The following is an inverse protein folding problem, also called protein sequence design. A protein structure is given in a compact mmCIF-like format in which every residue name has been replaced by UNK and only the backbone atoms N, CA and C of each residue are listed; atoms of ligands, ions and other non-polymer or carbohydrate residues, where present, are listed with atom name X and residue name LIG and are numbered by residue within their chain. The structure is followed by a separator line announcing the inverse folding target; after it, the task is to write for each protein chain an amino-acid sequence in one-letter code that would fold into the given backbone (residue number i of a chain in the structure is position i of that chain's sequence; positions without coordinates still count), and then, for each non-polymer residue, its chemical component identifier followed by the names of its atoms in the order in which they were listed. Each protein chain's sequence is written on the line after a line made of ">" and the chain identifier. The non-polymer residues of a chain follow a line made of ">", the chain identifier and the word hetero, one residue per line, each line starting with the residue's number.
data_IF_012745330948
#
_entry.id   IF_012745330948
#
_cell.length_a   1.000
_cell.length_b   1.000
_cell.length_c   1.000
_cell.angle_alpha   90.00
_cell.angle_beta   90.00
_cell.angle_gamma   90.00
#
_symmetry.space_group_name_H-M   'P 1'
#
loop_
_entity.id
_entity.type
_entity.pdbx_description
1 polymer ?
#
# COMPACT_ATOMS: atom_id res chain seq x y z
N UNK A 1 -12.57 -28.49 2.49
CA UNK A 1 -11.48 -27.94 2.22
C UNK A 1 -11.65 -25.68 2.03
N UNK A 2 -11.64 -25.61 3.38
CA UNK A 2 -11.69 -24.36 3.07
C UNK A 2 -10.61 -23.65 1.94
N UNK A 3 -11.39 -23.28 0.79
CA UNK A 3 -10.65 -21.99 0.08
C UNK A 3 -10.24 -21.13 0.44
N UNK A 4 -8.66 -20.94 0.09
CA UNK A 4 -8.30 -19.64 0.58
C UNK A 4 -8.82 -18.38 0.12
N UNK A 5 -8.57 -17.02 0.95
CA UNK A 5 -9.65 -16.27 0.59
C UNK A 5 -8.40 -15.84 -0.45
N UNK A 6 -9.36 -14.64 -0.75
CA UNK A 6 -8.24 -13.56 -2.47
C UNK A 6 -8.11 -12.08 -2.00
N UNK A 7 -6.85 -11.92 -2.00
CA UNK A 7 -6.71 -10.55 -1.56
C UNK A 7 -5.86 -9.44 -2.05
N UNK A 8 -6.65 -8.42 -2.60
CA UNK A 8 -6.04 -7.16 -3.30
C UNK A 8 -5.50 -6.48 -2.84
N UNK A 9 -4.31 -6.03 -3.06
CA UNK A 9 -3.52 -4.87 -2.55
C UNK A 9 -3.23 -3.97 -3.65
N UNK A 10 -3.87 -2.57 -3.62
CA UNK A 10 -3.62 -1.67 -4.43
C UNK A 10 -2.15 -0.57 -3.88
N UNK A 11 -0.95 -0.76 -4.98
CA UNK A 11 -0.19 0.13 -3.98
C UNK A 11 0.55 1.79 -5.13
N UNK A 12 0.04 2.37 -4.87
CA UNK A 12 0.25 3.83 -6.36
C UNK A 12 1.90 3.83 -6.30
N UNK A 13 2.53 4.04 -7.10
CA UNK A 13 4.23 4.25 -8.00
C UNK A 13 4.29 5.83 -7.36
N UNK A 14 3.60 6.17 -6.18
CA UNK A 14 4.27 8.04 -5.60
C UNK A 14 4.87 7.77 -4.23
N UNK A 15 5.89 8.67 -4.64
CA UNK A 15 6.47 8.91 -3.43
C UNK A 15 7.40 7.92 -2.85
N UNK A 16 8.50 8.05 -2.24
CA UNK A 16 9.70 7.11 -1.18
C UNK A 16 8.35 6.42 -0.51
N UNK A 17 9.09 5.13 -0.49
CA UNK A 17 8.96 4.36 0.30
C UNK A 17 9.89 4.00 2.05
N UNK A 18 8.67 4.68 3.01
CA UNK A 18 9.38 5.21 4.30
C UNK A 18 8.97 3.60 5.74
N UNK A 19 9.72 3.67 6.32
CA UNK A 19 9.98 2.36 7.29
C UNK A 19 7.99 2.05 7.77
N UNK A 20 7.59 3.28 7.69
CA UNK A 20 5.66 3.22 8.27
C UNK A 20 5.17 2.38 6.81
N UNK A 21 5.80 2.53 6.13
CA UNK A 21 5.00 1.21 4.95
C UNK A 21 5.55 0.32 5.06
N UNK A 22 6.59 -0.16 5.23
CA UNK A 22 7.06 -1.59 5.46
C UNK A 22 7.00 -1.77 6.97
N UNK A 23 6.90 -1.62 8.14
CA UNK A 23 6.58 -2.20 9.15
C UNK A 23 5.05 -2.54 9.07
N UNK A 24 4.48 -1.25 8.93
CA UNK A 24 2.87 -1.56 9.15
C UNK A 24 2.15 -2.00 7.97
N UNK A 25 2.93 -2.95 6.92
CA UNK A 25 2.11 -3.69 6.38
C UNK A 25 2.85 -4.46 5.18
N UNK A 26 3.75 -3.88 4.54
CA UNK A 26 4.44 -4.87 3.23
C UNK A 26 5.22 -5.76 3.96
N UNK A 27 6.00 -5.88 5.01
CA UNK A 27 6.20 -7.13 5.85
C UNK A 27 5.59 -8.33 6.65
N UNK A 28 4.15 -7.55 6.90
CA UNK A 28 3.39 -8.65 7.55
C UNK A 28 2.50 -9.59 6.26
N UNK A 29 2.84 -8.33 5.05
CA UNK A 29 1.69 -9.39 3.87
C UNK A 29 2.96 -10.46 3.24
N UNK A 30 4.51 -9.70 3.37
CA UNK A 30 5.91 -10.96 2.63
C UNK A 30 5.50 -12.22 4.07
N UNK A 31 5.47 -12.11 5.02
CA UNK A 31 5.30 -12.93 6.13
C UNK A 31 4.25 -14.11 6.00
N UNK A 32 3.02 -13.51 5.23
CA UNK A 32 2.03 -14.40 5.18
C UNK A 32 1.14 -14.63 3.79
N UNK A 33 2.69 -14.62 2.93
CA UNK A 33 1.87 -14.94 1.54
C UNK A 33 0.98 -16.51 1.30
N UNK A 34 1.24 -17.53 2.01
CA UNK A 34 0.69 -18.39 2.00
C UNK A 34 -0.05 -18.76 2.18
N UNK A 35 -1.44 -17.66 3.63
CA UNK A 35 -2.38 -18.00 4.01
C UNK A 35 -3.42 -17.80 3.21
N UNK A 36 -3.26 -16.78 1.86
CA UNK A 36 -4.07 -16.12 0.78
C UNK A 36 -3.88 -16.40 -0.41
N UNK A 37 -4.68 -15.84 -1.48
CA UNK A 37 -4.84 -15.93 -2.60
C UNK A 37 -4.10 -14.52 -2.86
N UNK A 38 -2.86 -13.78 -2.74
CA UNK A 38 -2.86 -12.64 -3.29
C UNK A 38 -1.98 -11.90 -4.59
N UNK A 39 -2.85 -10.79 -4.78
CA UNK A 39 -2.83 -10.30 -5.59
C UNK A 39 -2.19 -8.75 -4.85
N UNK A 40 -0.34 -8.14 -5.76
CA UNK A 40 -0.22 -6.94 -5.43
C UNK A 40 -0.66 -6.02 -7.04
N UNK A 41 -0.93 -4.76 -6.46
CA UNK A 41 -1.95 -4.40 -7.93
C UNK A 41 -0.37 -2.86 -7.96
N UNK A 42 0.40 -2.90 -8.52
CA UNK A 42 0.76 -1.52 -8.97
C UNK A 42 -0.07 -0.92 -9.45
N UNK A 43 -0.42 0.35 -8.87
CA UNK A 43 -2.03 1.33 -9.53
C UNK A 43 -1.22 2.53 -10.35
N UNK A 44 -0.84 2.05 -11.33
CA UNK A 44 -0.23 3.27 -12.05
C UNK A 44 -1.40 4.18 -12.95
N UNK A 45 -2.04 3.52 -13.19
CA UNK A 45 -3.30 4.18 -13.70
C UNK A 45 -4.14 5.06 -12.45
N UNK A 46 -4.19 4.95 -11.53
CA UNK A 46 -4.56 5.71 -10.61
C UNK A 46 -3.66 6.82 -10.13
N UNK A 47 -2.38 6.70 -10.65
CA UNK A 47 -1.60 7.96 -10.29
C UNK A 47 -1.53 8.79 -11.17
N UNK A 48 -2.20 8.86 -12.84
CA UNK A 48 -2.57 9.58 -13.37
C UNK A 48 -3.85 10.11 -12.95
N UNK A 49 -4.42 10.12 -12.00
CA UNK A 49 -5.92 11.40 -11.28
C UNK A 49 -4.61 12.54 -10.63
N UNK A 50 -3.66 12.52 -10.76
CA UNK A 50 -2.72 13.78 -10.29
C UNK A 50 -1.30 14.07 -11.66
N UNK A 51 -1.15 15.01 -11.95
CA UNK A 51 -0.38 15.13 -13.00
C UNK A 51 1.65 14.01 -12.76
N UNK A 52 1.94 13.66 -13.35
CA UNK A 52 3.37 12.37 -13.20
C UNK A 52 3.91 13.09 -14.53
N UNK A 53 5.38 13.14 -13.95
CA UNK A 53 6.37 13.46 -15.01
C UNK A 53 6.45 11.77 -16.02
N UNK A 54 6.04 12.10 -17.38
CA UNK A 54 6.64 10.96 -18.26
C UNK A 54 8.23 10.74 -17.90
N UNK A 55 8.67 11.09 -17.65
CA UNK A 55 10.55 10.91 -17.65
C UNK A 55 10.71 9.82 -16.37
N UNK A 56 10.01 10.19 -15.12
CA UNK A 56 10.17 9.29 -13.84
C UNK A 56 8.97 8.50 -13.61
N UNK A 57 7.94 8.33 -14.09
CA UNK A 57 7.04 7.17 -13.74
C UNK A 57 7.36 5.99 -14.05
N UNK A 58 8.00 5.71 -15.05
CA UNK A 58 8.39 4.37 -15.29
C UNK A 58 9.26 3.61 -14.37
N UNK A 59 10.07 4.60 -13.99
CA UNK A 59 11.24 4.25 -13.44
C UNK A 59 10.71 3.95 -11.78
N UNK A 60 9.70 5.10 -11.05
CA UNK A 60 9.00 5.45 -10.20
C UNK A 60 8.30 3.66 -9.82
N UNK A 61 7.43 3.30 -11.02
CA UNK A 61 6.95 1.83 -11.50
C UNK A 61 7.88 0.91 -11.29
N UNK A 62 9.09 0.95 -11.66
CA UNK A 62 9.67 -0.22 -11.60
C UNK A 62 10.83 -0.36 -10.22
N UNK A 63 11.09 1.00 -9.48
CA UNK A 63 11.59 0.98 -8.48
C UNK A 63 10.41 0.57 -7.20
N UNK A 64 9.47 0.38 -7.38
CA UNK A 64 8.21 0.39 -6.08
C UNK A 64 8.24 -1.61 -6.36
N UNK A 65 8.27 -2.11 -7.58
CA UNK A 65 7.98 -3.22 -8.00
C UNK A 65 9.72 -4.00 -6.98
N UNK A 66 10.77 -3.51 -7.50
CA UNK A 66 11.70 -3.94 -7.11
C UNK A 66 12.04 -3.71 -5.50
N UNK A 67 11.38 -2.92 -4.94
CA UNK A 67 10.82 -2.73 -3.38
C UNK A 67 10.15 -3.33 -2.81
N UNK A 68 9.13 -3.68 -3.59
CA UNK A 68 8.06 -4.85 -2.91
C UNK A 68 8.82 -6.33 -2.78
N UNK A 69 9.63 -6.55 -4.08
CA UNK A 69 10.27 -8.15 -4.05
C UNK A 69 11.65 -7.76 -2.79
N UNK A 70 12.26 -6.38 -3.10
CA UNK A 70 12.92 -6.92 -1.95
C UNK A 70 12.61 -6.57 -0.22
N UNK A 71 11.41 -6.34 0.06
CA UNK A 71 10.69 -6.37 1.16
C UNK A 71 10.17 -7.98 1.22
N UNK A 72 10.47 -8.89 0.78
CA UNK A 72 10.16 -10.35 0.59
C UNK A 72 9.09 -10.82 -0.55
N UNK A 73 8.19 -9.88 -0.70
CA UNK A 73 7.14 -10.19 -1.85
C UNK A 73 7.78 -11.49 -2.93
N UNK A 74 7.18 -12.76 -2.70
CA UNK A 74 7.52 -13.68 -3.82
C UNK A 74 6.53 -13.88 -4.57
N UNK A 75 6.90 -13.31 -6.57
CA UNK A 75 6.24 -13.78 -7.62
C UNK A 75 5.59 -15.30 -7.63
N UNK A 76 6.57 -16.20 -6.94
CA UNK A 76 6.11 -17.44 -6.99
C UNK A 76 4.74 -17.64 -6.12
N UNK A 77 4.92 -17.18 -5.42
CA UNK A 77 3.33 -17.35 -4.04
C UNK A 77 2.97 -16.29 -3.94
N UNK A 78 2.80 -15.07 -4.86
CA UNK A 78 1.96 -13.95 -4.94
C UNK A 78 2.13 -13.28 -6.43
N UNK A 79 0.84 -12.91 -6.86
CA UNK A 79 0.80 -12.22 -8.29
C UNK A 79 1.37 -10.95 -8.23
N UNK A 80 2.38 -9.90 -8.33
CA UNK A 80 2.75 -9.17 -8.35
C UNK A 80 2.80 -8.34 -9.88
N UNK A 81 1.94 -7.55 -10.17
CA UNK A 81 1.65 -6.70 -11.23
C UNK A 81 1.56 -5.55 -11.92
N UNK A 82 1.32 -4.43 -12.74
CA UNK A 82 1.04 -3.21 -12.98
C UNK A 82 -0.14 -3.53 -13.85
N UNK A 83 -1.20 -2.07 -12.98
CA UNK A 83 -2.74 -2.12 -13.40
C UNK A 83 -2.65 -2.02 -14.67
N UNK A 84 -1.91 -1.33 -15.45
CA UNK A 84 -2.06 -1.16 -17.01
C UNK A 84 -1.62 -1.70 -17.80
N UNK A 85 -1.01 -3.02 -17.22
CA UNK A 85 -0.35 -3.96 -18.08
C UNK A 85 -1.84 -5.06 -18.20
N UNK A 86 -2.51 -4.59 -17.75
CA UNK A 86 -3.87 -5.73 -17.46
C UNK A 86 -5.18 -4.33 -18.29
N UNK A 87 -5.41 -4.59 -19.46
CA UNK A 87 -6.36 -3.99 -19.98
C UNK A 87 -7.60 -4.50 -19.59
N UNK A 88 -8.29 -5.09 -18.98
CA UNK A 88 -9.21 -5.69 -18.37
C UNK A 88 -9.95 -4.48 -16.89
N UNK A 89 -9.12 -3.74 -16.59
CA UNK A 89 -9.39 -2.87 -15.52
C UNK A 89 -9.92 -1.75 -15.96
N UNK A 90 -9.51 -1.20 -17.08
CA UNK A 90 -9.85 0.02 -17.59
C UNK A 90 -11.15 -0.39 -18.65
N UNK A 91 -11.48 -1.57 -18.97
CA UNK A 91 -12.50 -1.71 -19.87
C UNK A 91 -13.27 -1.76 -18.71
N UNK A 92 -13.46 -3.04 -17.90
CA UNK A 92 -15.10 -2.92 -16.62
C UNK A 92 -15.04 -1.84 -15.84
N UNK A 93 -13.89 -0.34 -16.19
CA UNK A 93 -13.90 0.58 -15.53
C UNK A 93 -15.48 1.57 -16.46
N UNK A 94 -14.99 1.35 -17.80
CA UNK A 94 -16.12 1.51 -18.53
C UNK A 94 -17.84 1.14 -18.24
N UNK A 95 -17.74 -0.27 -18.39
CA UNK A 95 -18.40 -0.99 -18.14
C UNK A 95 -19.49 -0.37 -16.64
N UNK A 96 -18.65 -0.44 -15.72
CA UNK A 96 -19.41 0.04 -14.54
C UNK A 96 -19.51 1.76 -14.34
N UNK A 97 -18.69 2.56 -15.15
CA UNK A 97 -19.63 3.84 -15.22
C UNK A 97 -20.65 3.73 -16.03
N UNK A 98 -21.03 2.86 -16.47
CA UNK A 98 -22.32 3.24 -17.31
C UNK A 98 -23.89 2.79 -16.29
N UNK A 99 -23.38 2.24 -15.14
CA UNK A 99 -24.08 1.67 -13.94
C UNK A 99 -24.02 2.82 -13.21
N UNK A 100 -23.00 3.83 -12.76
CA UNK A 100 -22.72 4.49 -11.31
C UNK A 100 -23.26 5.52 -11.54
N UNK A 101 -24.10 5.74 -10.57
CA UNK A 101 -25.20 6.78 -10.49
C UNK A 101 -23.96 8.44 -9.73
N UNK A 102 -23.67 9.43 -10.80
CA UNK A 102 -22.61 9.99 -10.71
C UNK A 102 -23.15 11.01 -9.11
N UNK A 103 -24.56 11.25 -8.58
CA UNK A 103 -24.31 11.36 -7.70
C UNK A 103 -23.61 10.85 -6.00
N UNK A 104 -23.00 9.32 -6.75
CA UNK A 104 -22.49 8.47 -5.61
C UNK A 104 -21.23 8.97 -5.57
N UNK A 105 -20.79 9.47 -6.90
CA UNK A 105 -19.36 9.59 -6.74
C UNK A 105 -18.76 11.32 -6.13
N UNK A 106 -19.93 12.01 -6.64
CA UNK A 106 -20.12 13.32 -6.31
C UNK A 106 -19.76 13.07 -5.23
N UNK A 107 -20.50 12.48 -3.88
CA UNK A 107 -20.56 12.34 -2.30
C UNK A 107 -19.43 11.70 -1.82
N UNK A 108 -17.86 11.47 -2.23
CA UNK A 108 -17.07 11.01 -1.83
C UNK A 108 -16.19 11.72 -1.48
N UNK A 109 -15.92 11.57 -0.13
CA UNK A 109 -15.44 12.41 0.89
C UNK A 109 -13.68 13.08 -0.03
N UNK A 110 -13.24 11.88 -0.53
CA UNK A 110 -12.02 11.90 -1.20
C UNK A 110 -11.75 12.90 -2.29
N UNK A 111 -13.29 13.03 -3.16
CA UNK A 111 -13.39 14.00 -4.32
C UNK A 111 -13.49 15.55 -3.47
N UNK A 112 -14.52 15.54 -2.55
CA UNK A 112 -14.81 16.73 -2.30
C UNK A 112 -13.42 17.76 -1.44
N UNK A 113 -12.54 16.92 -0.84
CA UNK A 113 -11.46 17.23 -0.03
C UNK A 113 -10.23 17.57 -1.19
N UNK A 114 -9.96 17.30 -2.52
CA UNK A 114 -9.53 17.60 -3.12
C UNK A 114 -9.65 18.28 -4.15
N UNK A 115 -10.91 18.32 -4.60
CA UNK A 115 -11.66 19.55 -5.84
C UNK A 115 -11.85 20.44 -4.71
N UNK A 116 -12.11 20.78 -3.35
CA UNK A 116 -11.54 22.22 -3.26
C UNK A 116 -10.22 22.93 -3.22
N UNK A 117 -9.11 22.14 -3.70
CA UNK A 117 -7.82 21.95 -3.60
C UNK A 117 -6.96 22.66 -5.05
N UNK A 118 -7.72 22.21 -5.68
CA UNK A 118 -7.41 22.33 -7.52
C UNK A 118 -8.32 23.48 -8.34
N UNK A 119 -7.41 24.33 -8.91
CA UNK A 119 -8.06 25.04 -10.03
C UNK A 119 -8.90 24.00 -11.25
N UNK A 120 -8.50 22.87 -11.34
CA UNK A 120 -9.20 22.41 -12.64
C UNK A 120 -9.46 21.37 -12.10
N UNK A 121 -10.35 21.01 -12.40
CA UNK A 121 -11.21 19.45 -12.15
C UNK A 121 -10.73 18.47 -13.43
N UNK A 122 -10.03 17.73 -13.18
CA UNK A 122 -10.17 16.15 -14.05
C UNK A 122 -10.90 15.21 -13.88
N UNK A 123 -11.56 14.44 -14.71
CA UNK A 123 -12.58 13.60 -14.52
C UNK A 123 -12.31 12.39 -14.03
N UNK A 124 -10.91 12.19 -14.10
CA UNK A 124 -10.18 11.13 -13.32
C UNK A 124 -9.98 10.83 -11.68
N UNK A 125 -10.26 12.30 -11.28
CA UNK A 125 -10.16 12.35 -9.73
C UNK A 125 -11.67 11.66 -9.74
N UNK A 126 -12.58 12.14 -10.36
CA UNK A 126 -14.59 11.82 -10.45
C UNK A 126 -14.40 10.57 -10.41
N UNK A 127 -13.57 9.96 -11.16
CA UNK A 127 -13.98 8.51 -12.07
C UNK A 127 -12.94 7.28 -11.13
N UNK A 128 -11.98 7.75 -10.59
CA UNK A 128 -10.96 6.63 -9.87
C UNK A 128 -11.87 5.80 -8.95
N UNK A 129 -12.82 6.00 -8.18
CA UNK A 129 -13.13 5.24 -6.86
C UNK A 129 -14.18 3.92 -8.41
N UNK A 130 -14.45 4.43 -9.42
CA UNK A 130 -15.27 3.11 -10.42
C UNK A 130 -13.97 2.49 -10.91
N UNK A 131 -12.51 3.01 -10.89
CA UNK A 131 -11.53 2.44 -11.45
C UNK A 131 -11.04 1.17 -10.10
N UNK A 132 -11.10 1.70 -9.15
CA UNK A 132 -10.83 0.94 -7.99
C UNK A 132 -11.37 0.18 -7.56
N UNK A 133 -12.84 -0.37 -7.97
CA UNK A 133 -13.65 -0.64 -7.33
C UNK A 133 -13.79 -2.10 -8.25
N UNK A 134 -13.44 -2.05 -10.06
CA UNK A 134 -12.76 -2.48 -10.77
C UNK A 134 -11.65 -3.35 -10.43
N UNK A 135 -10.38 -2.80 -9.88
CA UNK A 135 -9.60 -3.61 -9.75
C UNK A 135 -10.17 -4.77 -8.63
N UNK A 136 -11.13 -4.55 -7.70
CA UNK A 136 -11.14 -5.59 -6.87
C UNK A 136 -12.33 -6.26 -7.49
N UNK A 137 -12.99 -6.29 -7.74
CA UNK A 137 -14.39 -7.00 -8.40
C UNK A 137 -13.86 -8.20 -9.34
N UNK A 138 -12.71 -8.00 -10.92
CA UNK A 138 -11.85 -8.44 -11.26
C UNK A 138 -11.07 -9.40 -10.86
N UNK A 139 -10.80 -10.09 -9.52
CA UNK A 139 -10.03 -10.61 -8.90
C UNK A 139 -11.16 -11.47 -8.12
N UNK A 140 -12.30 -11.06 -7.66
CA UNK A 140 -13.39 -11.33 -6.97
C UNK A 140 -12.73 -11.61 -5.33
N UNK A 141 -12.49 -10.63 -5.32
CA UNK A 141 -11.05 -10.35 -3.65
C UNK A 141 -12.10 -10.19 -2.27
N UNK A 142 -11.87 -11.22 -1.57
CA UNK A 142 -12.96 -11.04 -0.89
C UNK A 142 -12.34 -10.43 0.38
N UNK A 143 -11.09 -10.08 0.60
CA UNK A 143 -10.85 -8.70 1.63
C UNK A 143 -9.58 -7.83 0.72
N UNK A 144 -9.38 -6.32 1.72
CA UNK A 144 -8.89 -5.46 0.66
C UNK A 144 -8.24 -5.19 2.03
N UNK A 145 -7.12 -5.11 2.24
CA UNK A 145 -6.38 -4.36 2.99
C UNK A 145 -6.09 -2.50 2.94
N UNK A 146 -6.85 -1.77 3.27
CA UNK A 146 -7.09 -0.14 3.12
C UNK A 146 -6.63 -0.21 4.79
N UNK A 147 -6.39 1.73 4.61
CA UNK A 147 -6.54 2.86 5.97
C UNK A 147 -8.25 2.92 6.06
N UNK A 148 -8.32 3.63 6.85
CA UNK A 148 -9.81 4.03 7.49
C UNK A 148 -10.16 4.90 6.40
N UNK A 149 -8.93 5.86 5.68
CA UNK A 149 -9.94 7.12 4.96
C UNK A 149 -10.05 6.47 3.65
N UNK A 150 -9.82 4.91 3.39
CA UNK A 150 -10.48 4.51 2.33
C UNK A 150 -11.59 3.26 2.32
N UNK A 151 -12.29 3.26 3.64
CA UNK A 151 -13.39 2.37 3.79
C UNK A 151 -14.34 2.50 2.57
N UNK A 152 -14.48 4.34 2.33
CA UNK A 152 -15.68 4.33 2.08
C UNK A 152 -15.74 4.16 0.48
N UNK A 153 -14.45 4.05 -0.44
CA UNK A 153 -13.96 3.50 -1.50
C UNK A 153 -14.67 1.96 -1.50
N UNK A 154 -14.51 1.26 -0.54
CA UNK A 154 -14.67 -0.57 -0.02
C UNK A 154 -16.16 -0.68 -0.32
N UNK A 155 -17.34 0.39 0.41
CA UNK A 155 -18.43 0.63 0.63
C UNK A 155 -19.07 0.97 -0.60
N UNK A 156 -18.37 1.68 -1.26
CA UNK A 156 -18.95 2.17 -2.74
C UNK A 156 -18.63 1.10 -3.91
N UNK A 157 -17.65 0.35 -3.52
CA UNK A 157 -17.14 -1.26 -4.50
C UNK A 157 -18.77 -2.07 -4.22
N UNK A 158 -18.82 -1.95 -3.05
CA UNK A 158 -20.22 -3.21 -2.05
C UNK A 158 -21.59 -2.74 -3.07
N UNK A 159 -21.59 -1.21 -2.79
CA UNK A 159 -22.77 -0.99 -3.43
C UNK A 159 -22.76 -0.94 -4.90
N UNK A 160 -21.83 -0.88 -5.95
CA UNK A 160 -21.80 -1.37 -6.96
C UNK A 160 -21.55 -2.93 -7.34
N UNK A 161 -21.23 -3.65 -6.66
CA UNK A 161 -21.54 -4.97 -6.77
C UNK A 161 -23.30 -5.25 -6.18
N UNK A 162 -23.72 -5.08 -5.81
CA UNK A 162 -24.77 -4.81 -4.98
C UNK A 162 -26.10 -4.61 -6.67
N UNK A 163 -25.12 -3.64 -7.02
CA UNK A 163 -26.24 -2.72 -8.06
C UNK A 163 -26.32 -3.44 -9.28
N UNK A 164 -24.82 -3.97 -9.87
CA UNK A 164 -24.70 -5.01 -11.30
C UNK A 164 -25.57 -6.12 -10.51
N UNK A 165 -25.27 -6.75 -9.60
CA UNK A 165 -26.19 -8.34 -9.40
C UNK A 165 -27.54 -8.08 -9.13
N UNK A 166 -28.01 -6.81 -8.47
CA UNK A 166 -29.59 -6.57 -8.98
C UNK A 166 -29.67 -6.04 -10.38
N UNK A 167 -29.25 -5.40 -11.41
CA UNK A 167 -30.09 -5.06 -12.12
C UNK A 167 -29.87 -5.45 -13.05
N UNK A 168 -29.04 -7.35 -13.27
CA UNK A 168 -28.72 -8.08 -14.21
C UNK A 168 -29.39 -9.42 -13.65
N UNK A 169 -29.96 -9.38 -12.46
CA UNK A 169 -30.80 -10.66 -11.92
C UNK A 169 -29.27 -11.46 -11.81
N UNK A 170 -28.32 -11.31 -10.96
CA UNK A 170 -27.35 -12.56 -11.31
C UNK A 170 -26.65 -12.46 -9.65
N UNK A 171 -25.81 -13.19 -9.08
CA UNK A 171 -24.81 -13.09 -8.09
C UNK A 171 -23.81 -13.34 -8.52
N UNK A 172 -23.14 -12.60 -9.60
CA UNK A 172 -21.99 -12.73 -10.20
C UNK A 172 -20.67 -12.05 -9.28
N UNK A 173 -20.71 -11.01 -8.97
CA UNK A 173 -19.60 -10.42 -8.20
C UNK A 173 -19.87 -11.05 -6.51
N UNK A 174 -18.58 -10.93 -6.17
CA UNK A 174 -18.26 -11.43 -4.67
C UNK A 174 -18.15 -9.51 -3.85
N UNK A 175 -18.79 -9.76 -3.07
CA UNK A 175 -18.93 -8.64 -1.82
C UNK A 175 -17.60 -8.89 -1.26
N UNK A 176 -16.89 -7.95 -1.80
CA UNK A 176 -15.18 -7.44 -0.75
C UNK A 176 -15.60 -6.73 0.96
N UNK A 177 -14.76 -7.66 1.53
CA UNK A 177 -14.52 -6.74 2.95
C UNK A 177 -13.08 -5.79 2.91
N UNK A 178 -13.33 -4.28 3.92
CA UNK A 178 -12.44 -3.52 3.92
C UNK A 178 -11.37 -4.41 4.95
N UNK A 179 -10.56 -4.84 5.11
CA UNK A 179 -9.33 -5.17 6.31
C UNK A 179 -8.62 -3.72 6.66
N UNK A 180 -9.39 -3.28 7.74
CA UNK A 180 -8.49 -2.30 8.34
C UNK A 180 -7.35 -3.06 9.31
N UNK A 181 -5.89 -3.25 8.79
CA UNK A 181 -5.03 -3.24 9.42
C UNK A 181 -4.84 -3.08 10.95
N UNK A 182 -5.36 -4.45 12.02
CA UNK A 182 -5.23 -4.35 13.26
C UNK A 182 -3.64 -3.75 13.61
N UNK A 183 -3.51 -2.54 14.63
CA UNK A 183 -2.22 -2.36 14.87
C UNK A 183 -1.01 -3.06 14.31
N UNK A 184 -0.69 -2.89 13.14
CA UNK A 184 0.53 -2.98 12.94
C UNK A 184 1.78 -1.69 13.20
N UNK A 185 2.83 -2.04 13.44
CA UNK A 185 3.63 -0.68 14.32
C UNK A 185 3.23 0.52 13.77
N UNK A 186 2.33 1.08 14.47
CA UNK A 186 2.20 2.90 13.71
C UNK A 186 3.47 3.45 13.71
N UNK A 187 4.14 3.51 13.19
CA UNK A 187 5.38 4.39 13.19
C UNK A 187 4.64 5.96 13.54
N UNK A 188 5.15 6.62 14.12
CA UNK A 188 4.74 8.31 14.12
C UNK A 188 6.23 8.98 13.36
N UNK A 189 6.32 10.00 13.11
CA UNK A 189 6.94 10.83 12.64
C UNK A 189 7.77 11.26 13.75
N UNK A 190 9.41 11.08 13.71
CA UNK A 190 10.46 11.15 14.33
C UNK A 190 10.37 13.16 14.75
N UNK A 191 10.25 13.90 13.86
CA UNK A 191 10.21 15.18 14.70
C UNK A 191 8.86 15.17 15.52
N UNK A 192 7.55 14.46 15.07
CA UNK A 192 6.61 14.72 15.60
C UNK A 192 5.63 13.58 15.72
N UNK A 193 5.67 12.65 17.35
CA UNK A 193 5.47 11.60 17.52
C UNK A 193 3.81 11.57 17.51
N UNK A 194 3.03 12.80 17.26
CA UNK A 194 1.27 12.66 17.05
C UNK A 194 1.13 12.48 16.12
N UNK A 195 1.53 12.64 15.35
CA UNK A 195 1.40 12.66 13.58
C UNK A 195 1.63 11.52 13.10
N UNK A 196 1.49 10.46 12.58
CA UNK A 196 1.84 9.35 12.14
C UNK A 196 2.64 9.78 10.91
N UNK A 197 3.82 8.90 10.68
CA UNK A 197 5.14 8.68 9.30
C UNK A 197 4.15 8.63 8.25
N UNK A 198 4.43 9.76 7.07
CA UNK A 198 3.67 9.85 5.89
C UNK A 198 4.20 10.02 4.58
N UNK A 199 4.14 9.75 3.41
CA UNK A 199 4.43 10.31 2.44
C UNK A 199 3.88 12.00 2.25
N UNK A 200 3.03 12.29 2.21
CA UNK A 200 2.68 13.64 2.61
C UNK A 200 3.99 14.67 3.13
N UNK A 201 4.29 14.49 4.38
CA UNK A 201 5.34 15.14 4.48
C UNK A 201 6.87 14.79 4.62
N UNK A 202 7.08 14.30 3.83
CA UNK A 202 8.45 14.10 3.09
C UNK A 202 9.22 15.38 2.95
N UNK A 203 8.46 16.47 2.37
CA UNK A 203 8.80 18.12 2.97
C UNK A 203 9.92 18.42 3.97
N UNK A 204 9.06 17.97 5.21
CA UNK A 204 10.05 17.73 6.14
C UNK A 204 10.94 17.13 6.84
N UNK A 205 12.28 17.94 6.50
CA UNK A 205 13.15 16.97 6.98
C UNK A 205 13.36 16.24 8.03
N UNK A 206 13.65 15.25 8.29
CA UNK A 206 13.58 13.92 9.52
C UNK A 206 11.68 13.56 10.05
N UNK A 207 11.18 14.09 9.73
CA UNK A 207 9.79 13.03 9.72
C UNK A 207 9.78 11.93 9.19
N UNK A 208 10.14 11.57 7.99
CA UNK A 208 9.92 9.95 7.37
C UNK A 208 11.52 9.61 7.31
N UNK A 209 11.64 8.35 7.29
CA UNK A 209 12.94 7.61 7.35
C UNK A 209 12.33 6.42 6.21
N UNK A 210 13.41 6.79 4.56
CA UNK A 210 13.03 6.08 3.47
C UNK A 210 14.13 4.84 3.62
N UNK A 211 13.64 3.59 3.06
CA UNK A 211 14.06 2.74 2.79
C UNK A 211 15.08 2.59 1.86
N UNK A 212 15.26 3.72 0.73
CA UNK A 212 16.43 3.35 0.12
C UNK A 212 17.36 5.16 0.83
N UNK A 213 17.50 5.30 2.33
CA UNK A 213 18.09 6.76 2.36
C UNK A 213 19.30 5.99 2.85
N UNK A 214 20.23 7.39 2.55
CA UNK A 214 21.57 6.41 3.59
C UNK A 214 21.96 6.29 4.70
N UNK A 215 22.36 4.77 4.74
CA UNK A 215 22.47 4.97 6.66
C UNK A 215 22.56 5.69 7.42
N UNK A 216 23.60 6.98 7.28
CA UNK A 216 24.18 7.87 7.95
C UNK A 216 22.75 9.07 7.66
N UNK A 217 22.31 8.72 7.26
CA UNK A 217 20.90 9.49 6.88
C UNK A 217 20.11 9.30 8.17
N UNK A 218 19.81 8.20 7.73
CA UNK A 218 19.21 6.72 8.88
C UNK A 218 19.37 7.60 10.43
N UNK A 219 20.33 7.05 10.97
CA UNK A 219 21.41 7.39 12.24
C UNK A 219 20.97 9.12 12.53
N UNK A 220 21.00 9.71 11.53
CA UNK A 220 21.30 11.11 11.62
C UNK A 220 19.48 11.52 12.44
N UNK A 221 18.28 10.69 11.41
CA UNK A 221 17.36 11.16 11.46
C UNK A 221 16.92 10.54 12.73
N UNK A 222 17.07 9.59 13.43
CA UNK A 222 17.22 9.05 14.76
C UNK A 222 17.76 9.91 15.69
N UNK A 223 19.06 10.15 15.59
CA UNK A 223 19.34 11.34 16.59
C UNK A 223 18.77 12.08 17.12
N UNK A 224 18.17 12.92 16.24
CA UNK A 224 17.16 14.24 16.09
C UNK A 224 15.88 14.14 16.62
N UNK A 225 15.46 12.74 16.44
CA UNK A 225 13.86 11.97 16.84
C UNK A 225 13.45 12.84 18.04
N UNK A 226 12.29 13.42 18.12
CA UNK A 226 12.07 14.01 19.63
C UNK A 226 11.61 13.47 20.34
N UNK A 227 11.94 13.61 21.95
CA UNK A 227 11.49 13.10 22.88
C UNK A 227 11.34 14.09 24.03
N UNK A 228 11.08 13.92 25.22
CA UNK A 228 10.27 14.71 26.52
C UNK A 228 12.30 14.81 26.89
N UNK A 229 11.91 15.83 27.55
CA UNK A 229 13.44 16.73 28.72
C UNK A 229 13.57 15.76 29.65
N UNK A 230 13.26 14.56 30.02
CA UNK A 230 13.69 13.10 30.76
C UNK A 230 14.83 12.67 30.38
N UNK A 231 14.68 11.48 30.71
CA UNK A 231 15.88 10.53 30.42
C UNK A 231 14.92 8.33 30.95
N UNK A 232 14.26 8.92 31.46
CA UNK A 232 13.47 7.26 31.83
C UNK A 232 13.01 6.79 30.24
N UNK A 233 13.67 5.31 30.02
CA UNK A 233 13.36 4.98 28.71
C UNK A 233 11.81 3.79 29.34
N UNK A 234 11.04 4.09 29.23
CA UNK A 234 9.69 3.18 29.75
C UNK A 234 8.59 3.53 28.70
N UNK A 235 7.71 2.28 28.22
CA UNK A 235 6.30 2.75 27.50
C UNK A 235 5.42 3.38 28.92
N UNK A 236 4.72 4.68 28.24
CA UNK A 236 3.92 5.45 29.35
C UNK A 236 2.61 5.57 28.38
N UNK A 237 1.64 5.73 29.21
CA UNK A 237 0.51 6.54 28.55
C UNK A 237 0.49 8.14 28.49
N UNK A 238 1.47 8.68 29.02
CA UNK A 238 1.82 10.28 29.03
C UNK A 238 2.29 10.53 27.69
N UNK A 239 1.29 11.37 27.68
CA UNK A 239 1.54 12.04 26.13
C UNK A 239 3.04 12.75 25.50
N UNK A 240 3.42 13.30 26.89
CA UNK A 240 4.97 13.76 26.48
C UNK A 240 5.94 12.61 26.35
N UNK A 241 5.99 11.33 26.88
CA UNK A 241 6.45 10.68 26.25
C UNK A 241 6.32 9.57 25.23
N UNK A 242 5.34 10.37 24.44
CA UNK A 242 4.84 9.61 22.58
C UNK A 242 6.25 9.95 21.98
N UNK A 243 6.97 10.52 21.74
CA UNK A 243 8.32 10.30 21.18
C UNK A 243 9.22 9.03 22.17
N UNK A 244 9.74 8.64 23.11
CA UNK A 244 9.92 7.44 23.57
C UNK A 244 8.99 6.43 23.09
N UNK A 245 7.66 6.21 23.22
CA UNK A 245 6.91 5.26 22.83
C UNK A 245 7.39 4.76 21.49
N UNK A 246 7.56 5.65 20.91
CA UNK A 246 7.08 5.77 18.76
C UNK A 246 8.98 5.39 18.81
N UNK A 247 9.65 5.48 19.76
CA UNK A 247 11.44 4.61 19.11
C UNK A 247 11.26 3.16 20.15
N UNK A 248 10.22 2.91 21.13
CA UNK A 248 10.65 1.88 21.67
C UNK A 248 9.95 0.87 20.38
N UNK A 249 8.43 1.32 19.63
CA UNK A 249 7.67 0.85 19.30
C UNK A 249 8.07 -0.17 17.68
N UNK A 250 8.93 0.93 17.71
CA UNK A 250 9.82 0.82 16.19
C UNK A 250 11.03 -0.11 16.15
N UNK A 251 11.70 -0.04 17.19
CA UNK A 251 12.62 -1.17 17.76
C UNK A 251 12.11 -2.64 18.13
N UNK A 252 10.79 -2.69 18.83
CA UNK A 252 9.92 -3.79 18.74
C UNK A 252 9.92 -4.17 17.71
N UNK A 253 9.34 -3.25 17.25
CA UNK A 253 9.06 -3.89 15.22
C UNK A 253 10.33 -4.12 14.44
N UNK A 254 11.19 -3.77 14.27
CA UNK A 254 12.46 -4.41 13.52
C UNK A 254 13.37 -5.31 14.49
N UNK A 255 13.00 -5.49 15.41
CA UNK A 255 13.62 -6.74 16.25
C UNK A 255 12.66 -8.31 16.29
N UNK A 256 11.30 -7.66 16.18
CA UNK A 256 10.23 -8.92 16.68
C UNK A 256 10.34 -8.99 18.14
N UNK A 257 11.15 -8.28 19.19
CA UNK A 257 11.34 -8.89 20.14
C UNK A 257 9.70 -7.89 20.96
N UNK A 258 9.31 -8.59 22.43
CA UNK A 258 8.00 -8.07 23.22
C UNK A 258 8.93 -7.39 24.03
N UNK A 259 7.58 -5.82 24.74
CA UNK A 259 8.35 -5.35 25.34
C UNK A 259 9.17 -5.09 26.30
N UNK A 260 8.78 -6.69 27.35
CA UNK A 260 9.86 -6.51 27.96
C UNK A 260 11.35 -6.65 27.78
N UNK A 261 11.92 -7.46 26.89
CA UNK A 261 12.60 -7.79 26.19
C UNK A 261 13.15 -6.59 25.50
N UNK A 262 12.58 -5.58 25.00
CA UNK A 262 12.88 -4.21 24.33
C UNK A 262 13.66 -3.68 25.79
N UNK A 263 12.48 -3.15 26.98
CA UNK A 263 13.30 -2.87 28.01
C UNK A 263 14.31 -3.55 28.61
N UNK A 264 14.62 -4.73 28.36
CA UNK A 264 15.67 -5.20 29.14
C UNK A 264 16.90 -5.10 28.06
N UNK A 265 17.10 -4.89 27.17
CA UNK A 265 18.14 -4.29 26.33
C UNK A 265 18.50 -2.41 26.45
N UNK A 266 17.58 -2.03 26.67
CA UNK A 266 17.86 -0.61 27.46
C UNK A 266 18.29 -0.64 28.94
N UNK A 267 18.29 -1.60 29.33
CA UNK A 267 18.49 -1.88 31.08
C UNK A 267 19.89 -1.02 31.61
N UNK A 268 20.69 -0.69 30.59
CA UNK A 268 22.29 -0.30 30.87
C UNK A 268 22.13 0.91 29.89
N UNK A 269 21.11 1.78 29.51
CA UNK A 269 20.93 3.14 28.92
C UNK A 269 21.51 4.04 29.60
N UNK A 270 22.28 4.95 29.43
CA UNK A 270 22.35 6.26 30.18
C UNK A 270 21.13 7.08 30.10
N UNK A 271 20.18 7.32 28.59
CA UNK A 271 18.86 7.92 28.80
C UNK A 271 18.68 7.98 27.16
N UNK A 272 18.41 8.67 26.80
CA UNK A 272 17.77 8.90 25.31
C UNK A 272 18.74 9.09 24.03
N UNK A 273 19.58 9.94 24.46
CA UNK A 273 21.29 9.23 23.51
C UNK A 273 21.46 8.34 22.80
N UNK A 274 21.54 6.70 24.00
CA UNK A 274 21.70 5.41 23.76
C UNK A 274 20.04 4.67 23.20
N UNK A 275 18.97 5.61 23.55
CA UNK A 275 17.94 4.31 23.11
C UNK A 275 17.91 5.02 21.57
N UNK A 276 18.15 6.60 20.97
CA UNK A 276 18.08 7.08 19.55
C UNK A 276 18.97 6.57 18.74
N UNK A 277 20.14 5.95 19.25
CA UNK A 277 21.37 5.30 18.85
C UNK A 277 20.88 3.66 18.04
N UNK A 278 20.59 3.13 19.38
CA UNK A 278 20.53 1.62 19.12
C UNK A 278 18.95 1.53 18.45
N UNK A 279 18.38 2.20 18.45
CA UNK A 279 16.95 2.21 17.56
C UNK A 279 17.67 2.73 16.26
N UNK A 280 18.06 3.53 15.82
CA UNK A 280 18.42 3.88 14.42
C UNK A 280 19.33 2.54 14.22
N UNK A 281 20.13 1.83 14.73
CA UNK A 281 21.52 0.72 14.23
C UNK A 281 20.32 -0.46 14.00
N UNK A 282 19.56 -0.31 14.64
CA UNK A 282 18.68 -1.61 14.73
C UNK A 282 17.46 -1.47 13.41
N UNK A 283 17.00 0.29 12.87
CA UNK A 283 16.35 0.21 11.73
C UNK A 283 17.52 0.12 10.49
N UNK A 284 19.17 0.32 10.80
CA UNK A 284 19.79 0.56 9.59
C UNK A 284 19.95 -0.82 9.68
N UNK A 285 20.11 -2.08 10.12
CA UNK A 285 20.08 -3.33 10.07
C UNK A 285 19.32 -4.36 9.69
N UNK A 286 18.04 -3.68 9.77
CA UNK A 286 16.65 -3.60 8.94
C UNK A 286 16.64 -3.60 7.44
N UNK A 287 17.29 -2.57 7.26
CA UNK A 287 17.01 -1.75 5.63
C UNK A 287 17.83 -2.12 4.75
N UNK A 288 19.23 -2.35 5.22
CA UNK A 288 20.34 -2.46 4.37
C UNK A 288 20.18 -3.56 3.44
N UNK A 289 19.84 -4.96 3.98
CA UNK A 289 19.46 -5.92 3.05
C UNK A 289 18.27 -5.82 2.08
N UNK A 290 17.12 -4.83 2.41
CA UNK A 290 16.29 -4.57 1.51
C UNK A 290 16.73 -3.55 0.12
N UNK A 291 17.53 -2.42 1.04
CA UNK A 291 18.21 -1.30 -0.23
C UNK A 291 19.32 -1.99 -1.27
N UNK A 292 20.13 -2.93 -0.55
CA UNK A 292 21.08 -4.24 -1.38
C UNK A 292 19.76 -5.08 -2.43
N UNK A 293 19.10 -5.24 -2.50
CA UNK A 293 18.58 -5.89 -2.57
C UNK A 293 17.45 -5.41 -4.13
N UNK A 294 17.17 -3.86 -3.65
CA UNK A 294 16.31 -2.85 -4.37
C UNK A 294 17.34 -2.84 -5.57
N UNK A 295 18.36 -2.70 -4.67
CA UNK A 295 19.64 -1.98 -5.64
C UNK A 295 19.96 -2.89 -7.34
N UNK A 296 20.34 -4.38 -6.52
CA UNK A 296 20.65 -5.29 -7.43
C UNK A 296 19.20 -5.43 -8.53
N UNK A 297 18.05 -5.24 -8.02
CA UNK A 297 16.88 -5.32 -8.94
C UNK A 297 16.99 -4.25 -9.78
N UNK A 298 16.99 -3.10 -9.63
CA UNK A 298 17.01 -2.12 -10.11
C UNK A 298 18.17 -1.84 -11.44
N UNK A 299 19.50 -2.81 -11.30
CA UNK A 299 20.50 -2.70 -12.24
C UNK A 299 19.97 -3.80 -13.50
N UNK A 300 18.80 -4.52 -13.39
CA UNK A 300 18.56 -5.41 -14.49
C UNK A 300 17.27 -5.48 -14.29
N UNK A 301 16.95 -3.82 -15.04
CA UNK A 301 15.55 -3.48 -15.63
C UNK A 301 14.66 -4.74 -16.44
N UNK A 302 15.26 -5.57 -17.12
CA UNK A 302 14.58 -6.27 -18.72
C UNK A 302 13.99 -7.32 -17.82
N UNK A 303 14.90 -7.87 -16.94
CA UNK A 303 14.57 -8.82 -15.57
C UNK A 303 13.59 -8.97 -15.17
N UNK A 304 13.30 -7.34 -14.42
CA UNK A 304 11.79 -7.04 -13.57
C UNK A 304 11.24 -7.03 -14.51
N UNK A 305 11.53 -6.63 -15.59
CA UNK A 305 9.92 -5.92 -16.60
C UNK A 305 9.31 -7.75 -17.14
N UNK A 306 10.47 -8.68 -16.93
CA UNK A 306 9.91 -9.69 -17.57
C UNK A 306 9.30 -10.11 -16.11
N UNK A 307 9.35 -10.62 -14.77
CA UNK A 307 8.73 -10.48 -13.74
C UNK A 307 7.60 -10.00 -13.81
N UNK A 308 7.37 -8.57 -13.63
CA UNK A 308 6.10 -8.20 -13.90
C UNK A 308 5.35 -8.63 -15.26
N UNK A 309 5.32 -9.01 -16.04
CA UNK A 309 4.85 -9.33 -17.43
C UNK A 309 4.15 -10.64 -17.29
N UNK A 310 5.17 -11.55 -16.51
CA UNK A 310 4.36 -13.01 -16.20
C UNK A 310 3.64 -12.63 -15.10
N UNK A 311 3.67 -11.88 -13.84
CA UNK A 311 2.74 -11.36 -13.39
C UNK A 311 1.03 -10.80 -13.75
N UNK A 312 1.60 -9.75 -14.72
CA UNK A 312 0.49 -9.68 -15.66
C UNK A 312 -0.04 -10.44 -16.32
N UNK A 313 -0.08 -11.66 -16.79
CA UNK A 313 -0.33 -12.85 -17.29
C UNK A 313 -1.17 -13.38 -16.67
N UNK A 314 -0.55 -13.89 -15.20
CA UNK A 314 -1.47 -14.57 -14.42
C UNK A 314 -2.96 -13.37 -13.63
N UNK A 315 -2.55 -12.06 -13.59
CA UNK A 315 -3.33 -11.32 -13.72
C UNK A 315 -4.39 -11.22 -14.09
N UNK A 316 -3.99 -11.48 -15.77
CA UNK A 316 -5.27 -11.24 -16.79
C UNK A 316 -5.72 -12.81 -17.21
N UNK A 317 -5.12 -13.75 -16.85
CA UNK A 317 -6.31 -14.81 -16.48
C UNK A 317 -6.99 -15.39 -15.82
N UNK A 318 -7.00 -14.13 -14.62
CA UNK A 318 -8.33 -13.94 -13.41
C UNK A 318 -8.91 -13.13 -14.02
N UNK A 319 -8.44 -11.75 -14.63
CA UNK A 319 -9.52 -10.83 -15.16
C UNK A 319 -9.87 -10.43 -16.60
N UNK A 320 -9.62 -10.86 -17.43
CA UNK A 320 -10.15 -11.62 -18.70
C UNK A 320 -11.35 -12.02 -18.44
N UNK A 321 -11.00 -12.89 -18.49
CA UNK A 321 -12.54 -13.58 -17.87
C UNK A 321 -13.95 -13.02 -17.03
N UNK A 322 -13.65 -13.07 -16.34
CA UNK A 322 -14.04 -11.73 -15.65
C UNK A 322 -15.19 -11.05 -16.41
N UNK A 323 -14.06 -9.77 -17.79
CA UNK A 323 -14.81 -8.67 -18.23
C UNK A 323 -15.74 -9.46 -19.17
N UNK A 324 -15.14 -10.45 -20.03
CA UNK A 324 -16.18 -11.35 -20.82
C UNK A 324 -17.00 -11.76 -20.49
N UNK A 325 -17.01 -12.10 -18.99
CA UNK A 325 -18.39 -12.71 -18.61
C UNK A 325 -19.54 -11.45 -18.43
N UNK A 326 -19.09 -10.42 -17.84
CA UNK A 326 -19.20 -9.10 -17.55
C UNK A 326 -20.15 -8.72 -18.85
N UNK A 327 -19.20 -8.64 -19.99
CA UNK A 327 -20.53 -8.40 -21.12
C UNK A 327 -20.99 -8.91 -21.81
N UNK A 328 -21.60 -10.06 -21.31
CA UNK A 328 -22.18 -11.29 -21.48
C UNK A 328 -23.85 -11.00 -21.23
N UNK A 329 -23.08 -10.88 -19.65
CA UNK A 329 -24.24 -10.52 -18.52
C UNK A 329 -24.96 -8.97 -19.15
N UNK A 330 -23.92 -7.80 -19.48
CA UNK A 330 -24.47 -6.82 -20.01
C UNK A 330 -25.02 -6.74 -21.37
N UNK A 331 -25.27 -7.78 -21.76
CA UNK A 331 -26.03 -8.18 -23.43
C UNK A 331 -24.88 -7.91 -24.81
N UNK A 332 -23.27 -7.38 -24.62
CA UNK A 332 -22.99 -7.08 -25.60
C UNK A 332 -22.26 -8.45 -26.38
N UNK A 333 -22.17 -8.38 -27.58
CA UNK A 333 -21.42 -9.49 -28.22
C UNK A 333 -19.75 -9.63 -27.99
N UNK A 334 -19.39 -10.56 -27.51
CA UNK A 334 -17.82 -11.26 -27.54
C UNK A 334 -17.77 -11.61 -29.37
N UNK A 335 -16.66 -11.37 -29.59
CA UNK A 335 -15.66 -11.57 -30.59
C UNK A 335 -15.58 -12.88 -30.67
N UNK A 336 -16.31 -13.43 -32.07
CA UNK A 336 -15.82 -15.32 -32.13
C UNK A 336 -14.77 -15.80 -31.55
N UNK A 337 -14.68 -17.08 -31.08
CA UNK A 337 -13.06 -17.66 -30.36
C UNK A 337 -12.63 -18.07 -31.85
N UNK A 338 -11.72 -17.73 -31.47
CA UNK A 338 -10.46 -18.33 -33.24
C UNK A 338 -10.32 -19.71 -32.93
#
# INVERSE_FOLDING_TARGET
>A
MTTKKRVLSGIQPSGEFHLGNYLGAVRGWAARQDEKINFFCIVDLHSLTAYQDPKTLSHQIRSLAAMLLACGIDPERSTLFVQSHVTAHAEACWLLNCITPLGWLQRMTQFKDKSSRQETLLTGLLDYPVLMACDIMLYDADEVPVGEDQRQHIELTRDLVQRFNHMYNTSFFVLPEAKIPEAGARVMGLDDPTNKMSKSMTHIRGHAVHLLDDPKEILRAFRRAKTDSGNEIVYSDDPEKAGVNNLLEIYEAVTGKHKDEVLADFADARGYGDLKNRVGEAVVETIIPIRERHDYLMKDTAELDRLLARGAEDARACAQPKVDAMKEIMGLVLPAKA
#
